data_IF_310436791810
#
_entry.id   IF_310436791810
#
_cell.length_a   1.000
_cell.length_b   1.000
_cell.length_c   1.000
_cell.angle_alpha   90.00
_cell.angle_beta   90.00
_cell.angle_gamma   90.00
#
_symmetry.space_group_name_H-M   'P 1'
#
loop_
_entity.id
_entity.type
_entity.pdbx_description
1 polymer ?
#
# COMPACT_ATOMS: atom_id res chain seq x y z
N UNK A 1 -45.58 -82.72 7.77
CA UNK A 1 -47.12 -82.20 7.73
C UNK A 1 -47.42 -81.15 6.40
N UNK A 2 -48.50 -81.15 5.92
CA UNK A 2 -48.59 -81.26 4.76
C UNK A 2 -49.13 -79.46 4.59
N UNK A 3 -48.39 -78.52 3.67
CA UNK A 3 -49.67 -78.14 2.96
C UNK A 3 -49.20 -76.91 2.04
N UNK A 4 -49.53 -76.96 0.56
CA UNK A 4 -49.69 -76.40 -0.54
C UNK A 4 -50.79 -75.30 -0.15
N UNK A 5 -50.32 -74.01 -0.70
CA UNK A 5 -51.36 -73.33 -1.37
C UNK A 5 -50.59 -72.06 -2.57
N UNK A 6 -50.71 -72.04 -3.67
CA UNK A 6 -50.42 -71.01 -4.77
C UNK A 6 -51.50 -70.23 -4.34
N UNK A 7 -51.54 -68.77 -4.76
CA UNK A 7 -52.32 -67.34 -5.03
C UNK A 7 -51.74 -66.76 -6.04
N UNK A 8 -52.15 -66.50 -7.22
CA UNK A 8 -51.98 -65.73 -7.87
C UNK A 8 -52.41 -64.23 -7.35
N UNK A 9 -51.42 -63.28 -7.91
CA UNK A 9 -51.98 -62.04 -7.52
C UNK A 9 -51.16 -61.06 -8.23
N UNK A 10 -51.51 -60.45 -9.26
CA UNK A 10 -51.38 -59.21 -9.98
C UNK A 10 -49.79 -58.34 -10.24
N UNK A 11 -49.40 -58.44 -11.29
CA UNK A 11 -48.71 -57.49 -11.93
C UNK A 11 -48.97 -55.92 -12.02
N UNK A 12 -48.76 -55.37 -11.13
CA UNK A 12 -48.22 -53.77 -11.50
C UNK A 12 -46.62 -53.46 -12.08
N UNK A 13 -46.53 -53.12 -13.41
CA UNK A 13 -45.51 -52.76 -13.53
C UNK A 13 -45.44 -51.26 -13.27
N UNK A 14 -45.04 -50.20 -12.67
CA UNK A 14 -44.85 -48.82 -12.13
C UNK A 14 -44.02 -48.31 -13.37
N UNK A 15 -43.77 -47.92 -14.63
CA UNK A 15 -43.47 -47.19 -15.41
C UNK A 15 -42.84 -46.09 -14.67
N UNK A 16 -41.62 -45.53 -14.04
CA UNK A 16 -41.08 -44.90 -13.96
C UNK A 16 -40.82 -43.46 -15.08
N UNK A 17 -40.97 -42.89 -15.34
CA UNK A 17 -41.15 -41.59 -15.84
C UNK A 17 -39.99 -40.58 -15.50
N UNK A 18 -38.84 -41.30 -15.92
CA UNK A 18 -38.29 -40.15 -15.50
C UNK A 18 -38.01 -38.77 -16.58
N UNK A 19 -38.81 -37.66 -15.82
CA UNK A 19 -38.85 -36.54 -16.46
C UNK A 19 -37.26 -35.73 -15.84
N UNK A 20 -36.77 -35.52 -17.21
CA UNK A 20 -35.05 -34.67 -17.56
C UNK A 20 -35.96 -33.32 -16.88
N UNK A 21 -35.39 -33.11 -15.32
CA UNK A 21 -35.12 -31.82 -15.29
C UNK A 21 -33.61 -30.70 -15.99
N UNK A 22 -33.99 -30.37 -16.92
CA UNK A 22 -33.14 -29.52 -17.60
C UNK A 22 -33.05 -28.27 -16.52
N UNK A 23 -31.95 -28.37 -15.61
CA UNK A 23 -31.27 -27.28 -14.79
C UNK A 23 -30.92 -26.44 -15.65
N UNK A 24 -31.30 -25.00 -15.81
CA UNK A 24 -30.93 -23.89 -16.18
C UNK A 24 -29.63 -23.72 -14.96
N UNK A 25 -28.74 -24.04 -16.01
CA UNK A 25 -27.20 -23.06 -14.94
C UNK A 25 -27.29 -21.68 -15.28
N UNK A 26 -26.61 -21.31 -13.88
CA UNK A 26 -26.78 -19.40 -14.00
C UNK A 26 -25.90 -19.48 -15.64
N UNK A 27 -26.55 -18.43 -16.69
CA UNK A 27 -25.32 -17.76 -17.42
C UNK A 27 -24.47 -16.97 -16.49
N UNK A 28 -23.24 -17.64 -17.21
CA UNK A 28 -21.93 -16.56 -16.74
C UNK A 28 -22.70 -15.17 -17.49
N UNK A 29 -23.84 -14.64 -17.26
CA UNK A 29 -24.25 -12.79 -17.74
C UNK A 29 -23.41 -11.98 -16.60
N UNK A 30 -22.58 -10.42 -16.91
CA UNK A 30 -22.62 -9.75 -16.61
C UNK A 30 -22.02 -9.28 -15.16
N UNK A 31 -20.54 -9.18 -15.29
CA UNK A 31 -19.81 -8.99 -13.73
C UNK A 31 -20.76 -7.48 -13.92
N UNK A 32 -20.67 -7.31 -12.31
CA UNK A 32 -21.90 -5.94 -12.20
C UNK A 32 -20.68 -4.65 -12.46
N UNK A 33 -21.58 -3.62 -13.35
CA UNK A 33 -20.68 -2.48 -13.84
C UNK A 33 -19.82 -1.88 -12.47
N UNK A 34 -18.64 -2.33 -12.51
CA UNK A 34 -17.39 -1.49 -11.91
C UNK A 34 -18.32 0.11 -11.93
N UNK A 35 -18.13 0.44 -10.43
CA UNK A 35 -18.86 1.35 -10.31
C UNK A 35 -17.62 2.51 -10.27
N UNK A 36 -17.86 3.49 -11.18
CA UNK A 36 -16.90 4.58 -11.75
C UNK A 36 -16.51 5.91 -10.69
N UNK A 37 -16.84 5.48 -8.98
CA UNK A 37 -16.41 6.16 -8.13
C UNK A 37 -15.88 5.58 -7.08
N UNK A 38 -15.80 3.85 -7.23
CA UNK A 38 -14.37 2.96 -6.61
C UNK A 38 -13.28 3.06 -7.05
N UNK A 39 -12.54 4.24 -6.05
CA UNK A 39 -11.10 4.58 -5.92
C UNK A 39 -10.19 3.11 -5.66
N UNK A 40 -9.02 2.51 -6.10
CA UNK A 40 -8.40 1.62 -6.05
C UNK A 40 -7.17 2.05 -4.92
N UNK A 41 -6.78 2.17 -4.25
CA UNK A 41 -6.04 2.49 -3.28
C UNK A 41 -4.85 1.59 -3.72
N UNK A 42 -3.85 2.25 -3.93
CA UNK A 42 -2.75 1.68 -3.65
C UNK A 42 -1.58 2.13 -2.94
N UNK A 43 -1.27 1.23 -1.59
CA UNK A 43 -0.39 1.09 -0.72
C UNK A 43 1.42 1.70 -0.94
N UNK A 44 1.76 2.64 -1.29
CA UNK A 44 2.82 3.08 -1.57
C UNK A 44 4.16 2.83 -0.15
N UNK A 45 3.65 2.57 1.35
CA UNK A 45 4.42 2.59 1.75
C UNK A 45 3.97 0.61 2.30
N UNK A 46 5.07 -0.25 2.50
CA UNK A 46 4.30 -1.58 3.29
C UNK A 46 4.07 -1.75 4.57
N UNK A 47 4.35 -0.83 5.34
CA UNK A 47 4.47 -0.78 7.29
C UNK A 47 5.44 -1.68 7.97
N UNK A 48 6.38 -2.09 7.05
CA UNK A 48 7.65 -2.79 7.96
C UNK A 48 9.10 -2.51 7.75
N UNK A 49 9.19 -1.78 6.83
CA UNK A 49 10.38 -1.27 6.00
C UNK A 49 10.30 -0.41 5.20
N UNK A 50 11.67 -0.13 4.27
CA UNK A 50 12.14 0.82 3.46
C UNK A 50 12.29 0.59 2.22
N UNK A 51 11.65 -0.95 1.78
CA UNK A 51 12.00 -1.49 0.34
C UNK A 51 10.81 -0.68 -0.78
N UNK A 52 11.55 -0.31 -1.61
CA UNK A 52 10.91 0.46 -2.44
C UNK A 52 11.13 2.30 -2.41
N UNK A 53 12.09 2.34 -1.55
CA UNK A 53 12.06 3.95 -0.83
C UNK A 53 13.71 3.99 -0.79
N UNK A 54 14.12 4.98 -1.59
CA UNK A 54 15.84 5.69 -1.26
C UNK A 54 15.86 7.16 -0.87
N UNK A 55 16.80 6.74 0.47
CA UNK A 55 16.99 7.74 1.15
C UNK A 55 18.11 8.73 0.80
N UNK A 56 17.91 10.37 0.55
CA UNK A 56 18.83 10.88 0.27
C UNK A 56 19.17 12.66 1.43
N UNK A 57 19.99 12.20 2.20
CA UNK A 57 19.92 13.07 3.07
C UNK A 57 21.65 13.92 2.32
N UNK A 58 21.24 15.58 2.42
CA UNK A 58 22.58 16.25 1.98
C UNK A 58 24.43 16.30 3.13
N UNK A 59 25.00 16.17 2.30
CA UNK A 59 25.95 15.96 2.27
C UNK A 59 26.48 14.36 2.48
N UNK A 60 25.10 13.43 2.24
CA UNK A 60 25.59 11.94 1.89
C UNK A 60 25.34 11.28 0.38
N UNK A 61 25.90 10.60 0.11
CA UNK A 61 25.57 10.06 -1.44
C UNK A 61 23.86 9.61 -1.10
N UNK A 62 23.54 9.48 -2.64
CA UNK A 62 21.54 9.02 -2.60
C UNK A 62 21.94 7.36 -2.30
N UNK A 63 21.20 7.10 -1.49
CA UNK A 63 20.88 5.72 -0.56
C UNK A 63 21.62 5.41 0.87
N UNK A 64 22.20 6.21 1.37
CA UNK A 64 22.82 6.31 3.04
C UNK A 64 21.78 6.97 3.60
N UNK A 65 21.40 6.07 4.74
CA UNK A 65 20.83 6.62 5.96
C UNK A 65 21.53 7.04 7.05
N UNK A 66 22.07 8.04 6.80
CA UNK A 66 23.08 8.09 8.31
C UNK A 66 22.45 8.45 9.65
N UNK A 67 22.73 7.94 10.46
CA UNK A 67 21.86 8.09 12.25
C UNK A 67 20.65 7.46 11.88
N UNK A 68 20.38 6.59 11.06
CA UNK A 68 18.91 6.25 10.76
C UNK A 68 17.89 6.92 10.93
N UNK A 69 18.19 8.27 9.82
CA UNK A 69 16.94 9.69 9.91
C UNK A 69 15.94 9.08 9.61
N UNK A 70 15.45 7.95 8.86
CA UNK A 70 14.51 7.10 8.19
C UNK A 70 14.16 6.12 8.42
N UNK A 71 13.18 5.30 9.79
CA UNK A 71 13.21 4.73 10.77
C UNK A 71 11.51 3.86 10.12
N UNK A 72 11.32 2.66 10.48
CA UNK A 72 10.09 1.92 10.64
C UNK A 72 9.53 1.63 12.06
N UNK A 73 8.86 2.50 12.70
CA UNK A 73 8.41 2.59 14.23
C UNK A 73 6.98 1.71 14.30
N UNK A 74 6.25 0.87 14.83
CA UNK A 74 5.03 0.40 15.33
C UNK A 74 4.42 0.25 13.90
N UNK A 75 4.83 -0.03 12.93
CA UNK A 75 4.35 0.10 11.46
C UNK A 75 4.08 1.43 10.16
N UNK A 76 4.74 2.45 11.12
CA UNK A 76 4.45 4.17 10.81
C UNK A 76 6.62 4.32 10.21
N UNK A 77 6.02 4.81 8.99
CA UNK A 77 7.43 5.36 8.34
C UNK A 77 7.74 6.94 9.50
N UNK A 78 9.03 6.76 9.86
CA UNK A 78 9.39 7.81 10.76
C UNK A 78 10.58 8.02 10.26
N UNK A 79 10.08 9.82 10.47
CA UNK A 79 11.72 10.85 10.41
C UNK A 79 12.17 11.30 11.69
N UNK A 80 13.26 11.16 11.73
CA UNK A 80 14.06 11.44 12.98
C UNK A 80 15.35 12.07 12.54
N UNK A 81 15.77 13.10 13.65
CA UNK A 81 17.05 13.48 13.92
C UNK A 81 17.75 13.50 15.34
N UNK A 82 16.82 12.55 15.94
CA UNK A 82 17.15 12.34 17.47
C UNK A 82 18.87 11.82 18.09
N UNK A 83 19.60 11.72 16.65
CA UNK A 83 20.86 11.04 16.91
C UNK A 83 21.50 11.79 16.12
N UNK A 84 21.29 12.95 16.10
CA UNK A 84 22.06 14.11 15.54
C UNK A 84 22.43 15.22 16.76
N UNK A 85 23.97 15.03 16.59
CA UNK A 85 24.62 16.76 17.45
C UNK A 85 23.99 17.57 17.57
N UNK A 86 24.08 18.21 16.07
CA UNK A 86 23.23 19.34 15.36
C UNK A 86 22.55 19.20 13.79
N UNK A 87 21.78 19.74 13.60
CA UNK A 87 21.08 19.85 12.02
C UNK A 87 22.49 19.74 10.93
N UNK A 88 22.97 20.42 10.98
CA UNK A 88 23.79 21.28 10.25
C UNK A 88 23.63 21.18 8.02
N UNK A 89 22.24 21.53 8.54
CA UNK A 89 21.34 21.64 7.15
C UNK A 89 21.90 19.95 6.17
N UNK A 90 22.03 19.11 6.97
CA UNK A 90 21.60 18.06 6.70
C UNK A 90 20.21 17.21 6.52
N UNK A 91 19.20 18.04 5.47
CA UNK A 91 17.86 18.02 5.33
C UNK A 91 18.29 16.18 4.57
N UNK A 92 17.09 15.83 5.00
CA UNK A 92 16.82 14.30 4.80
C UNK A 92 15.55 14.53 3.47
N UNK A 93 15.20 13.71 2.77
CA UNK A 93 14.56 13.20 1.64
C UNK A 93 14.06 11.58 1.60
N UNK A 94 13.43 10.94 1.50
CA UNK A 94 13.14 9.51 1.04
C UNK A 94 12.18 9.73 0.28
N UNK A 95 12.56 9.05 -0.64
CA UNK A 95 12.30 8.79 -2.30
C UNK A 95 11.87 7.53 -2.97
N UNK A 96 10.16 8.13 -2.79
CA UNK A 96 9.80 6.59 -4.09
C UNK A 96 10.48 6.00 -4.71
N UNK A 97 10.88 4.94 -5.17
CA UNK A 97 11.68 4.44 -6.23
C UNK A 97 10.48 3.99 -7.35
N UNK A 98 9.44 4.35 -7.52
CA UNK A 98 8.25 4.26 -8.05
C UNK A 98 7.65 5.17 -8.39
N UNK A 99 7.87 5.56 -9.87
CA UNK A 99 7.13 6.94 -10.48
C UNK A 99 5.49 6.67 -10.80
N UNK A 100 5.17 8.24 -10.95
CA UNK A 100 3.69 8.37 -11.11
C UNK A 100 3.33 9.55 -11.73
N UNK A 101 2.33 9.64 -13.04
CA UNK A 101 2.15 10.47 -13.82
C UNK A 101 0.74 11.12 -13.51
N UNK A 102 0.06 10.37 -13.22
CA UNK A 102 -1.19 11.17 -13.03
C UNK A 102 -1.82 10.29 -11.67
N UNK A 103 -2.16 10.94 -10.37
CA UNK A 103 -2.52 10.46 -9.32
C UNK A 103 -3.11 10.69 -8.56
N UNK A 104 -3.65 10.92 -7.42
CA UNK A 104 -4.13 11.03 -6.10
C UNK A 104 -3.32 10.40 -4.53
N UNK A 105 -2.84 11.25 -4.44
CA UNK A 105 -1.85 10.78 -2.97
C UNK A 105 -2.56 11.31 -1.85
N UNK A 106 -2.44 10.38 -0.85
CA UNK A 106 -3.11 10.26 0.34
C UNK A 106 -2.00 9.80 1.69
N UNK A 107 -2.07 10.83 2.45
CA UNK A 107 -0.96 11.09 3.53
C UNK A 107 -1.73 11.07 4.83
N UNK A 108 -1.30 10.14 5.50
CA UNK A 108 -2.08 9.93 7.69
C UNK A 108 -0.61 11.00 8.36
N UNK A 109 -0.25 11.50 8.78
CA UNK A 109 0.51 12.47 9.57
C UNK A 109 0.72 12.99 10.83
N UNK A 110 1.54 12.92 11.72
CA UNK A 110 1.54 13.95 12.75
C UNK A 110 3.02 13.93 13.05
N UNK A 111 2.90 15.25 13.64
CA UNK A 111 4.53 15.79 14.23
C UNK A 111 4.80 14.74 15.50
N UNK A 112 5.93 14.55 15.98
CA UNK A 112 6.27 13.36 17.01
C UNK A 112 8.07 14.24 17.30
N UNK A 113 8.09 14.20 18.20
CA UNK A 113 9.97 14.20 18.89
C UNK A 113 9.45 15.86 18.84
N UNK A 114 11.51 16.56 19.34
CA UNK A 114 12.07 17.36 19.40
C UNK A 114 12.63 17.79 18.23
N UNK A 115 12.69 19.33 18.22
CA UNK A 115 13.35 19.47 17.11
C UNK A 115 15.00 19.83 17.21
N UNK A 116 16.08 18.98 16.27
CA UNK A 116 17.31 19.03 16.48
C UNK A 116 17.63 19.97 17.03
N UNK A 117 19.31 20.35 17.61
CA UNK A 117 20.18 21.79 17.86
C UNK A 117 20.22 22.11 16.30
N UNK A 118 20.26 23.29 16.41
CA UNK A 118 20.92 24.51 14.68
C UNK A 118 19.59 23.83 14.14
N UNK A 119 18.69 23.35 13.81
CA UNK A 119 17.64 23.37 13.19
C UNK A 119 16.87 24.98 13.32
N UNK A 120 16.02 25.33 11.85
CA UNK A 120 16.13 26.64 12.10
C UNK A 120 14.85 26.73 12.97
N UNK A 121 14.58 28.82 13.45
CA UNK A 121 13.61 28.66 14.50
C UNK A 121 12.09 28.68 13.43
N UNK A 122 11.80 28.81 12.15
CA UNK A 122 10.71 28.66 11.54
C UNK A 122 10.35 27.44 11.14
N UNK A 123 11.15 26.18 11.56
CA UNK A 123 11.41 24.90 11.13
C UNK A 123 10.94 23.84 12.41
N UNK A 124 9.72 24.42 13.03
CA UNK A 124 9.52 23.56 14.62
C UNK A 124 8.20 22.55 13.89
N UNK A 125 8.59 21.04 13.89
CA UNK A 125 7.09 20.49 13.65
C UNK A 125 6.96 20.75 11.64
N UNK A 126 8.42 20.90 11.19
CA UNK A 126 8.20 20.69 9.72
C UNK A 126 8.69 19.53 9.41
N UNK A 127 7.72 19.34 7.92
CA UNK A 127 7.94 18.01 6.66
C UNK A 127 7.14 18.87 5.78
N UNK A 128 6.93 17.82 4.49
CA UNK A 128 6.46 18.25 3.43
C UNK A 128 6.25 16.83 2.18
N UNK A 129 5.07 16.82 1.47
CA UNK A 129 4.93 16.04 0.68
C UNK A 129 5.57 16.44 -1.01
N UNK A 130 6.50 16.00 -1.04
CA UNK A 130 7.37 16.36 -2.52
C UNK A 130 6.70 15.76 -3.47
N UNK A 131 5.73 15.84 -4.62
CA UNK A 131 5.28 15.54 -5.63
C UNK A 131 5.78 16.04 -7.30
N UNK A 132 6.11 15.04 -7.97
CA UNK A 132 6.86 15.29 -9.48
C UNK A 132 8.19 15.18 -8.93
N UNK A 133 8.95 15.17 -7.79
CA UNK A 133 10.06 14.95 -7.48
C UNK A 133 10.79 14.43 -8.61
N UNK A 134 12.37 15.02 -8.87
CA UNK A 134 13.71 14.33 -9.05
C UNK A 134 13.82 12.84 -8.58
N UNK A 135 14.38 12.26 -9.46
CA UNK A 135 14.38 10.91 -8.55
C UNK A 135 15.96 11.17 -7.18
N UNK A 136 16.07 10.56 -6.64
CA UNK A 136 17.44 10.36 -5.44
C UNK A 136 18.70 9.98 -6.25
N UNK A 137 19.05 9.13 -7.53
CA UNK A 137 20.25 9.05 -8.25
C UNK A 137 20.99 10.05 -8.64
N UNK A 138 19.85 10.91 -9.12
CA UNK A 138 20.05 12.27 -9.67
C UNK A 138 20.46 13.43 -9.14
N UNK A 139 20.10 13.26 -7.82
CA UNK A 139 20.26 14.16 -6.96
C UNK A 139 21.70 14.71 -6.44
N UNK A 140 22.34 15.83 -6.57
CA UNK A 140 23.73 15.28 -6.18
C UNK A 140 24.03 15.26 -4.63
N UNK A 141 25.39 15.03 -4.50
CA UNK A 141 25.95 15.18 -2.68
C UNK A 141 25.15 15.92 -1.49
N UNK A 142 25.67 17.41 -2.34
CA UNK A 142 25.32 18.20 -1.96
C UNK A 142 24.33 19.13 -1.91
N UNK A 143 23.16 18.88 -2.83
CA UNK A 143 21.86 18.66 -2.85
C UNK A 143 21.14 18.74 -1.79
N UNK A 144 20.14 19.95 -1.43
CA UNK A 144 19.45 19.52 0.18
C UNK A 144 18.03 19.88 -0.17
N UNK A 145 17.62 20.23 -1.35
CA UNK A 145 16.04 19.49 -2.26
C UNK A 145 16.02 19.36 -3.61
N UNK A 146 15.20 18.12 -3.53
CA UNK A 146 15.20 17.72 -5.06
C UNK A 146 14.17 18.39 -5.93
N UNK A 147 14.38 18.80 -7.05
CA UNK A 147 13.46 19.89 -7.98
C UNK A 147 12.16 18.83 -8.00
N UNK A 148 11.38 19.70 -7.39
CA UNK A 148 9.57 19.23 -7.33
C UNK A 148 8.49 20.08 -6.43
N UNK A 149 7.63 19.78 -6.38
CA UNK A 149 6.72 20.91 -5.49
C UNK A 149 6.41 20.31 -4.81
N UNK A 150 6.54 20.88 -3.54
CA UNK A 150 6.62 20.61 -1.94
C UNK A 150 4.36 21.33 -1.40
N UNK A 151 4.05 20.24 -1.19
CA UNK A 151 2.56 20.12 -0.23
C UNK A 151 3.15 19.83 1.00
N UNK A 152 3.45 21.70 2.03
CA UNK A 152 3.77 21.55 3.20
C UNK A 152 2.79 20.92 4.18
N UNK A 153 3.05 20.48 4.91
CA UNK A 153 2.43 19.84 6.57
C UNK A 153 2.38 20.05 7.39
#
# INVERSE_FOLDING_TARGET
MYSSALRFGWSLAVLLLCVPLVACGPSKGDAPPSDADEKEWYPLFNGSDLEGWTPKVTGHPPGENPRQTFRVEDGMLTVRYDAYDTFDDQFGHLISDTTFSHYVVGVEYRFAGEQPPGGEDWATENSGVMIHSQSAETMTRDQDFPISVEVQL
#
